data_IF_696961190887
#
_entry.id   IF_696961190887
#
_cell.length_a   1.000
_cell.length_b   1.000
_cell.length_c   1.000
_cell.angle_alpha   90.00
_cell.angle_beta   90.00
_cell.angle_gamma   90.00
#
_symmetry.space_group_name_H-M   'P 1'
#
loop_
_entity.id
_entity.type
_entity.pdbx_description
1 polymer ?
#
# COMPACT_ATOMS: atom_id res chain seq x y z
N UNK A 1 -13.32 3.66 -14.64
CA UNK A 1 -13.75 3.89 -13.65
C UNK A 1 -12.58 3.33 -12.23
N UNK A 2 -11.88 3.83 -11.34
CA UNK A 2 -11.35 3.35 -10.25
C UNK A 2 -11.67 2.46 -9.27
N UNK A 3 -11.52 1.27 -9.21
CA UNK A 3 -11.95 0.58 -8.52
C UNK A 3 -10.75 0.42 -6.86
N UNK A 4 -10.88 1.02 -5.98
CA UNK A 4 -10.55 1.03 -4.70
C UNK A 4 -10.95 -0.21 -3.94
N UNK A 5 -9.99 -0.96 -3.28
CA UNK A 5 -9.73 -2.28 -2.10
C UNK A 5 -10.60 -1.53 -1.29
N UNK A 6 -11.82 -2.33 -1.03
CA UNK A 6 -12.43 -2.88 0.51
C UNK A 6 -11.46 -2.81 1.73
N UNK A 7 -12.39 -2.55 2.96
CA UNK A 7 -11.24 -3.13 3.64
C UNK A 7 -11.57 -4.38 4.06
N UNK A 8 -12.50 -5.07 3.73
CA UNK A 8 -12.23 -7.09 3.75
C UNK A 8 -11.39 -7.41 3.08
N UNK A 9 -11.11 -6.73 1.66
CA UNK A 9 -9.68 -7.37 0.79
C UNK A 9 -8.60 -6.67 1.43
N UNK A 10 -8.61 -5.54 1.93
CA UNK A 10 -7.22 -5.44 2.85
C UNK A 10 -6.77 -6.55 3.89
N UNK A 11 -7.73 -6.57 4.19
CA UNK A 11 -7.43 -8.15 5.44
C UNK A 11 -7.45 -9.12 4.79
N UNK A 12 -8.21 -9.41 3.97
CA UNK A 12 -7.68 -10.87 3.35
C UNK A 12 -6.67 -11.17 2.88
N UNK A 13 -6.01 -9.88 2.07
CA UNK A 13 -4.28 -9.77 2.09
C UNK A 13 -3.63 -10.02 2.98
N UNK A 14 -4.08 -9.29 4.10
CA UNK A 14 -2.76 -9.72 5.27
C UNK A 14 -3.23 -11.13 5.76
N UNK A 15 -4.44 -11.79 5.56
CA UNK A 15 -4.76 -12.89 6.09
C UNK A 15 -3.64 -14.20 4.96
N UNK A 16 -4.25 -13.74 3.74
CA UNK A 16 -2.99 -14.55 3.03
C UNK A 16 -1.86 -14.69 3.12
N UNK A 17 -1.39 -13.41 3.29
CA UNK A 17 -0.09 -13.24 3.04
C UNK A 17 0.42 -14.01 4.70
N UNK A 18 0.07 -13.84 5.60
CA UNK A 18 0.34 -14.72 6.71
C UNK A 18 0.49 -15.96 6.34
N UNK A 19 -0.79 -16.83 5.68
CA UNK A 19 -0.97 -18.00 5.84
C UNK A 19 -1.56 -18.98 6.71
N UNK A 20 -2.51 -17.53 6.96
CA UNK A 20 -3.59 -18.14 7.86
C UNK A 20 -4.38 -18.67 7.32
N UNK A 21 -4.86 -19.84 7.66
CA UNK A 21 -6.23 -21.02 6.68
C UNK A 21 -7.52 -20.62 7.19
N UNK A 22 -7.23 -19.94 8.41
CA UNK A 22 -8.63 -20.76 9.24
C UNK A 22 -9.45 -19.75 10.09
N UNK A 23 -10.42 -19.96 10.75
CA UNK A 23 -11.03 -18.36 11.77
C UNK A 23 -10.56 -18.48 12.38
N UNK A 24 -10.02 -19.48 13.25
CA UNK A 24 -9.65 -19.63 14.78
C UNK A 24 -8.17 -18.88 14.70
N UNK A 25 -7.43 -18.56 13.58
CA UNK A 25 -6.19 -18.19 14.10
C UNK A 25 -6.67 -16.41 13.95
N UNK A 26 -6.69 -15.87 15.40
CA UNK A 26 -6.13 -14.58 15.60
C UNK A 26 -5.53 -13.56 14.27
N UNK A 27 -6.67 -13.13 14.02
CA UNK A 27 -6.65 -12.11 12.92
C UNK A 27 -7.09 -10.58 13.54
N UNK A 28 -5.78 -10.30 13.73
CA UNK A 28 -5.69 -8.67 14.36
C UNK A 28 -5.83 -8.05 13.87
N UNK A 29 -6.80 -7.05 13.25
CA UNK A 29 -6.87 -6.29 12.73
C UNK A 29 -6.95 -5.31 14.62
N UNK A 30 -6.01 -4.49 14.45
CA UNK A 30 -6.09 -3.85 15.94
C UNK A 30 -6.25 -2.69 15.97
N UNK A 31 -6.46 -2.15 14.61
CA UNK A 31 -6.78 -0.46 14.51
C UNK A 31 -7.90 -0.28 13.39
N UNK A 32 -9.11 -0.51 13.54
CA UNK A 32 -9.90 -0.48 12.46
C UNK A 32 -10.50 0.67 12.13
N UNK A 33 -10.32 1.80 12.95
CA UNK A 33 -10.70 3.25 12.41
C UNK A 33 -9.28 3.68 11.40
N UNK A 34 -8.01 3.08 11.93
CA UNK A 34 -7.07 3.37 10.94
C UNK A 34 -6.99 2.48 9.52
N UNK A 35 -7.50 1.79 9.28
CA UNK A 35 -7.66 0.78 7.91
C UNK A 35 -8.59 2.22 7.14
N UNK A 36 -9.94 2.29 7.81
CA UNK A 36 -10.93 3.35 7.65
C UNK A 36 -10.33 4.59 6.90
N UNK A 37 -9.20 5.00 7.73
CA UNK A 37 -8.72 6.39 7.55
C UNK A 37 -7.91 5.75 5.93
N UNK A 38 -7.41 4.57 5.91
CA UNK A 38 -6.22 4.88 4.87
C UNK A 38 -7.04 4.63 3.64
N UNK A 39 -8.32 4.16 3.44
CA UNK A 39 -9.10 4.04 2.21
C UNK A 39 -9.42 5.56 2.71
N UNK A 40 -10.18 6.51 3.00
CA UNK A 40 -10.14 7.83 2.68
C UNK A 40 -9.20 8.74 2.48
N UNK A 41 -8.25 8.43 2.78
CA UNK A 41 -6.62 8.76 2.58
C UNK A 41 -6.50 8.76 1.18
N UNK A 42 -6.79 7.49 0.64
CA UNK A 42 -6.32 6.94 -0.39
C UNK A 42 -6.89 7.62 -1.71
N UNK A 43 -8.41 7.67 -1.73
CA UNK A 43 -9.34 8.04 -2.15
C UNK A 43 -9.43 9.80 -2.44
N UNK A 44 -9.38 10.29 -1.28
CA UNK A 44 -9.25 12.15 -1.63
C UNK A 44 -7.66 12.43 -2.12
N UNK A 45 -6.78 12.36 -1.76
CA UNK A 45 -5.60 12.63 -1.85
C UNK A 45 -4.39 12.68 -3.40
N UNK A 46 -5.03 11.65 -4.25
CA UNK A 46 -4.28 11.59 -5.28
C UNK A 46 -4.82 11.40 -6.48
N UNK A 47 -6.06 12.06 -6.88
CA UNK A 47 -6.34 12.30 -7.89
C UNK A 47 -6.65 11.04 -8.94
N UNK A 48 -6.47 10.88 -10.10
CA UNK A 48 -6.86 10.14 -11.01
C UNK A 48 -5.61 9.03 -11.01
N UNK A 49 -4.17 9.31 -10.82
CA UNK A 49 -3.32 8.85 -10.70
C UNK A 49 -3.17 7.64 -10.40
N UNK A 50 -3.36 6.57 -10.41
CA UNK A 50 -3.31 4.83 -9.91
C UNK A 50 -1.89 4.65 -9.01
N UNK A 51 -0.93 4.92 -9.76
CA UNK A 51 0.50 4.90 -9.10
C UNK A 51 0.62 5.33 -8.13
N UNK A 52 0.46 6.64 -7.90
CA UNK A 52 0.04 7.34 -6.48
C UNK A 52 -0.85 7.00 -5.53
N UNK A 53 -2.43 6.11 -6.09
CA UNK A 53 -3.02 5.68 -5.13
C UNK A 53 -2.49 4.40 -4.53
N UNK A 54 -1.77 3.68 -5.70
CA UNK A 54 -1.32 2.87 -5.12
C UNK A 54 0.12 2.46 -4.01
N UNK A 55 0.85 3.59 -3.98
CA UNK A 55 1.80 4.24 -3.37
C UNK A 55 1.15 4.53 -1.94
N UNK A 56 -0.29 5.21 -1.88
CA UNK A 56 -1.11 5.99 -0.67
C UNK A 56 -1.29 4.52 -0.14
N UNK A 57 -1.75 3.34 -0.54
CA UNK A 57 -1.85 1.99 0.02
C UNK A 57 -0.41 1.57 0.71
N UNK A 58 0.61 1.87 -0.35
CA UNK A 58 1.77 1.00 0.50
C UNK A 58 2.47 1.67 1.62
N UNK A 59 2.30 3.43 1.59
CA UNK A 59 2.73 4.21 2.82
C UNK A 59 1.48 4.24 4.34
N UNK A 60 0.62 4.40 3.67
CA UNK A 60 -0.70 4.65 4.78
C UNK A 60 -0.72 3.35 5.72
N UNK A 61 -0.85 2.34 5.08
CA UNK A 61 -0.89 0.76 5.84
C UNK A 61 0.50 0.36 6.64
N UNK A 62 1.68 0.75 6.09
CA UNK A 62 3.05 0.44 6.96
C UNK A 62 3.25 2.04 8.08
N UNK A 63 2.62 3.15 7.63
CA UNK A 63 3.03 4.13 9.22
C UNK A 63 1.86 3.46 9.47
N UNK A 64 1.30 3.39 9.82
CA UNK A 64 -0.52 3.55 10.40
C UNK A 64 -0.52 2.06 10.96
N UNK A 65 0.07 1.16 10.73
CA UNK A 65 0.21 -0.26 11.18
C UNK A 65 -1.09 -1.36 11.88
N UNK A 66 -1.97 -0.93 11.14
CA UNK A 66 -3.32 -0.76 11.35
C UNK A 66 -3.42 -2.96 11.93
N UNK A 67 -2.93 -3.56 11.64
CA UNK A 67 -2.76 -5.19 11.57
C UNK A 67 -1.46 -5.12 13.25
N UNK A 68 -1.69 -6.20 13.75
CA UNK A 68 -0.53 -6.97 14.64
C UNK A 68 0.66 -7.35 13.80
N UNK A 69 0.76 -8.37 13.02
CA UNK A 69 1.75 -8.61 12.09
C UNK A 69 1.79 -8.54 10.62
N UNK A 70 2.54 -7.79 9.91
CA UNK A 70 2.30 -8.47 8.25
C UNK A 70 1.94 -7.39 7.21
N UNK A 71 2.29 -6.30 8.01
CA UNK A 71 2.13 -4.76 7.69
C UNK A 71 3.00 -4.36 6.60
N UNK A 72 3.83 -4.82 6.58
CA UNK A 72 5.37 -4.51 5.18
C UNK A 72 4.99 -5.56 3.85
N UNK A 73 4.20 -7.09 4.53
CA UNK A 73 3.65 -7.39 3.19
C UNK A 73 2.56 -7.23 2.63
N UNK A 74 1.17 -6.73 3.88
CA UNK A 74 -0.03 -6.66 3.49
C UNK A 74 0.25 -4.75 2.37
N UNK A 75 1.15 -4.17 3.04
CA UNK A 75 1.22 -2.89 2.05
C UNK A 75 0.98 -2.90 1.06
N UNK A 76 2.33 -3.68 0.82
CA UNK A 76 2.80 -3.88 -0.81
C UNK A 76 2.41 -4.70 -1.57
N UNK A 77 1.62 -5.73 -1.32
CA UNK A 77 0.15 -6.37 -1.78
C UNK A 77 -0.71 -5.89 -1.84
N UNK A 78 -0.94 -4.98 -0.95
CA UNK A 78 -2.31 -4.07 -1.15
C UNK A 78 -2.35 -2.96 -2.55
N UNK A 79 -0.99 -2.42 -2.19
CA UNK A 79 -0.68 -1.25 -3.54
C UNK A 79 -0.43 -2.17 -5.12
N UNK A 80 -0.49 -3.40 -4.84
CA UNK A 80 -0.05 -4.52 -5.75
C UNK A 80 -1.37 -5.06 -6.62
N UNK A 81 -2.40 -5.29 -5.54
CA UNK A 81 -3.25 -5.90 -6.16
C UNK A 81 -4.41 -4.19 -6.68
N UNK A 82 -4.54 -3.40 -5.86
CA UNK A 82 -4.69 -2.14 -6.46
C UNK A 82 -4.67 -1.57 -8.28
N UNK A 83 -3.55 -1.90 -8.09
CA UNK A 83 -2.46 -1.86 -9.67
C UNK A 83 -3.72 -2.83 -10.51
N UNK A 84 -3.38 -4.08 -10.21
CA UNK A 84 -3.66 -5.04 -11.09
C UNK A 84 -5.47 -5.23 -11.44
N UNK A 85 -6.38 -4.59 -10.13
CA UNK A 85 -7.64 -4.47 -10.15
C UNK A 85 -8.01 -3.10 -11.17
N UNK A 86 -6.66 -2.29 -11.31
CA UNK A 86 -7.09 -0.83 -12.08
C UNK A 86 -6.33 -1.37 -13.67
N UNK A 87 -6.28 -2.23 -13.87
CA UNK A 87 -5.78 -3.01 -15.68
C UNK A 87 -4.49 -2.54 -15.69
N UNK A 88 -3.18 -3.03 -14.81
CA UNK A 88 -2.04 -2.95 -14.67
C UNK A 88 -1.88 -3.79 -14.91
N UNK A 89 -0.39 -4.45 -15.47
CA UNK A 89 -0.26 -5.95 -15.47
C UNK A 89 1.41 -5.57 -14.50
N UNK A 90 1.45 -7.01 -13.52
CA UNK A 90 2.95 -6.97 -12.76
C UNK A 90 3.81 -7.23 -13.96
N UNK A 91 4.88 -6.49 -14.10
CA UNK A 91 6.09 -7.20 -14.48
C UNK A 91 7.15 -7.88 -13.43
N UNK A 92 6.72 -7.38 -12.24
CA UNK A 92 7.43 -8.03 -11.14
C UNK A 92 7.84 -9.28 -11.19
N UNK A 93 8.79 -9.85 -10.31
CA UNK A 93 9.50 -11.49 -9.91
C UNK A 93 9.66 -11.41 -8.86
N UNK A 94 9.56 -12.58 -7.80
CA UNK A 94 9.97 -12.92 -6.60
C UNK A 94 10.43 -12.05 -6.02
N UNK A 95 12.11 -12.42 -6.72
CA UNK A 95 13.49 -11.38 -6.61
C UNK A 95 13.16 -10.15 -6.26
N UNK A 96 12.57 -9.28 -7.50
CA UNK A 96 12.39 -7.70 -7.28
C UNK A 96 11.39 -7.63 -6.19
N UNK A 97 10.07 -8.39 -5.66
CA UNK A 97 9.60 -7.69 -4.29
C UNK A 97 10.60 -8.01 -3.07
N UNK A 98 10.90 -9.54 -3.39
CA UNK A 98 11.74 -9.33 -1.87
C UNK A 98 13.03 -8.32 -2.19
N UNK A 99 13.81 -8.05 -3.22
CA UNK A 99 14.61 -6.76 -2.79
C UNK A 99 14.11 -5.22 -2.54
N UNK A 100 12.87 -5.63 -2.79
CA UNK A 100 12.13 -3.75 -2.66
C UNK A 100 11.51 -4.29 -1.29
N UNK A 101 11.67 -5.12 -0.64
CA UNK A 101 10.83 -5.55 1.15
C UNK A 101 12.32 -5.20 1.96
N UNK A 102 13.17 -6.27 1.06
CA UNK A 102 14.14 -5.67 2.22
C UNK A 102 14.83 -4.33 2.10
N UNK A 103 15.11 -3.61 1.19
CA UNK A 103 15.53 -2.18 1.09
C UNK A 103 14.53 -1.50 2.24
N UNK A 104 13.21 -1.56 1.85
CA UNK A 104 12.27 -0.85 3.05
C UNK A 104 12.31 -1.09 4.20
N UNK A 105 12.72 -2.11 4.78
CA UNK A 105 13.41 -2.73 6.18
C UNK A 105 14.38 -2.25 6.40
N UNK A 106 15.81 -2.15 5.65
CA UNK A 106 16.61 -1.36 5.45
C UNK A 106 16.83 0.03 5.98
N UNK A 107 16.15 0.31 4.98
CA UNK A 107 15.79 2.17 4.55
C UNK A 107 14.64 2.56 6.37
N UNK A 108 13.74 1.73 6.49
CA UNK A 108 13.27 2.10 7.67
C UNK A 108 13.94 2.01 9.08
N UNK A 109 14.81 1.47 9.27
CA UNK A 109 15.81 1.20 10.38
C UNK A 109 17.08 2.14 10.15
N UNK A 110 17.79 2.05 9.32
CA UNK A 110 18.51 3.12 8.85
C UNK A 110 18.68 4.54 9.25
N UNK A 111 16.83 4.94 8.81
CA UNK A 111 16.11 6.66 9.14
C UNK A 111 15.30 6.60 10.35
N UNK A 112 14.99 5.38 11.53
CA UNK A 112 14.49 5.61 12.72
C UNK A 112 13.03 6.08 11.89
N UNK A 113 12.14 5.69 11.14
CA UNK A 113 10.86 5.33 10.21
C UNK A 113 10.06 5.16 11.31
N UNK A 114 10.65 3.48 12.35
CA UNK A 114 9.45 3.18 13.53
C UNK A 114 8.97 3.93 14.20
N UNK A 115 10.19 5.01 14.59
CA UNK A 115 9.62 6.04 15.50
C UNK A 115 8.85 7.19 14.88
N UNK A 116 8.80 7.93 13.90
CA UNK A 116 8.27 8.35 12.75
C UNK A 116 6.73 7.53 13.00
N UNK A 117 6.56 6.81 12.05
CA UNK A 117 5.33 6.25 12.14
C UNK A 117 4.63 5.73 13.37
N UNK A 118 5.42 5.71 14.78
CA UNK A 118 4.35 5.31 15.75
C UNK A 118 3.79 7.03 16.28
N UNK A 119 4.58 7.70 15.91
CA UNK A 119 4.87 9.46 16.26
C UNK A 119 3.03 9.68 15.62
N UNK A 120 3.02 9.17 14.48
CA UNK A 120 1.88 9.15 13.21
C UNK A 120 1.16 8.89 13.42
N UNK A 121 0.50 7.54 14.07
CA UNK A 121 -0.62 6.33 14.41
C UNK A 121 -0.87 7.42 15.24
N UNK A 122 -0.69 7.83 16.74
CA UNK A 122 -1.48 8.18 17.86
C UNK A 122 -2.23 9.85 17.46
N UNK A 123 -2.14 10.47 16.55
CA UNK A 123 -2.20 11.81 15.91
C UNK A 123 -3.54 11.63 15.58
N UNK A 124 -4.77 12.02 16.74
CA UNK A 124 -5.98 12.35 16.82
C UNK A 124 -6.39 12.82 15.56
N UNK A 125 -6.01 14.30 15.30
CA UNK A 125 -6.55 14.74 13.95
C UNK A 125 -5.91 14.45 12.59
N UNK A 126 -6.89 14.24 11.82
CA UNK A 126 -6.87 13.67 10.62
C UNK A 126 -6.79 15.27 9.80
N UNK A 127 -6.04 16.05 9.60
CA UNK A 127 -5.97 16.76 8.85
C UNK A 127 -4.68 16.78 8.96
N UNK A 128 -3.82 16.84 10.57
CA UNK A 128 -3.11 16.84 10.86
C UNK A 128 -2.41 15.17 10.37
N UNK A 129 -2.80 14.35 10.55
CA UNK A 129 -2.23 12.80 10.13
C UNK A 129 -2.06 12.94 8.72
N UNK A 130 -2.92 13.70 7.77
CA UNK A 130 -2.90 13.61 6.64
C UNK A 130 -1.61 14.24 5.87
N UNK A 131 -1.24 15.69 6.45
CA UNK A 131 -0.86 16.51 6.60
C UNK A 131 0.93 15.11 6.50
N UNK A 132 0.73 14.73 8.00
CA UNK A 132 2.62 14.24 8.13
C UNK A 132 2.61 12.63 7.03
N UNK A 133 1.69 12.39 6.92
CA UNK A 133 1.46 11.01 5.94
C UNK A 133 2.14 11.54 4.42
N UNK A 134 1.61 12.68 4.21
CA UNK A 134 1.88 13.46 2.51
C UNK A 134 3.69 14.28 2.90
N UNK A 135 4.11 14.35 4.76
CA UNK A 135 5.12 14.54 4.32
C UNK A 135 6.15 13.57 4.02
N UNK A 136 6.06 12.11 4.82
CA UNK A 136 6.85 10.69 4.33
C UNK A 136 6.72 10.92 2.58
N UNK A 137 5.31 11.17 2.25
CA UNK A 137 5.05 11.15 1.00
C UNK A 137 6.30 11.71 -0.11
N UNK A 138 7.08 12.53 0.51
CA UNK A 138 8.04 13.24 -0.34
C UNK A 138 9.32 13.41 -0.18
N UNK A 139 9.55 12.00 0.83
CA UNK A 139 10.94 11.41 1.23
C UNK A 139 11.57 10.48 0.27
N UNK A 140 12.91 10.32 -0.09
CA UNK A 140 13.37 9.21 -0.74
C UNK A 140 12.65 8.13 -0.43
N UNK A 141 12.26 7.23 0.96
CA UNK A 141 10.90 6.32 0.80
C UNK A 141 10.31 6.32 0.06
N UNK A 142 9.57 7.24 -0.28
CA UNK A 142 8.16 7.37 -1.42
C UNK A 142 8.53 7.34 -2.47
N UNK A 143 9.87 7.97 -3.27
CA UNK A 143 10.46 8.38 -4.37
C UNK A 143 10.49 7.30 -4.35
N UNK A 144 11.43 6.19 -3.62
CA UNK A 144 12.18 4.53 -4.48
C UNK A 144 11.15 3.58 -4.58
N UNK A 145 10.12 3.44 -3.90
CA UNK A 145 8.63 2.99 -3.79
C UNK A 145 7.82 3.13 -5.28
N UNK A 146 8.02 4.62 -5.34
CA UNK A 146 7.37 5.09 -6.83
C UNK A 146 8.03 4.56 -7.91
N UNK A 147 9.07 5.04 -7.82
CA UNK A 147 10.30 4.79 -9.25
C UNK A 147 9.85 2.90 -9.27
N UNK A 148 9.77 2.32 -7.80
CA UNK A 148 9.73 0.44 -8.48
C UNK A 148 8.24 0.26 -9.23
N UNK A 149 7.54 0.96 -8.78
CA UNK A 149 6.33 0.85 -9.09
C UNK A 149 5.91 0.92 -10.95
N UNK A 150 6.65 2.48 -11.02
CA UNK A 150 7.08 2.59 -12.88
C UNK A 150 7.87 1.53 -13.26
N UNK A 151 8.19 0.97 -12.66
CA UNK A 151 9.51 0.07 -13.39
C UNK A 151 8.55 -1.13 -13.45
N UNK A 152 7.90 -1.87 -12.75
CA UNK A 152 7.41 -2.87 -11.99
C UNK A 152 5.95 -3.20 -12.76
N UNK A 153 5.62 -2.09 -13.04
CA UNK A 153 3.99 -2.38 -13.65
C UNK A 153 3.56 -1.53 -14.31
N UNK A 154 2.73 -1.93 -15.86
CA UNK A 154 2.54 -1.61 -16.94
C UNK A 154 0.73 -1.23 -17.10
N UNK A 155 0.40 -0.34 -17.68
CA UNK A 155 -0.99 -0.60 -17.82
C UNK A 155 -1.37 -1.38 -18.70
N UNK A 156 -1.99 -2.19 -18.72
CA UNK A 156 -2.05 -3.46 -20.11
C UNK A 156 -2.81 -2.51 -21.52
N UNK A 157 -2.47 -3.11 -22.30
CA UNK A 157 -3.04 -1.83 -23.38
C UNK A 157 -4.04 -2.51 -23.73
N UNK A 158 -5.00 -1.73 -24.09
CA UNK A 158 -6.09 -1.81 -24.65
C UNK A 158 -6.58 -2.96 -26.12
N UNK A 159 -6.32 -3.79 -26.21
CA UNK A 159 -6.40 -4.63 -26.84
C UNK A 159 -7.78 -4.81 -27.83
N UNK A 160 -8.59 -3.81 -27.64
CA UNK A 160 -9.73 -4.44 -28.21
C UNK A 160 -10.52 -3.04 -29.39
N UNK A 161 -9.50 -1.84 -30.06
CA UNK A 161 -10.04 -1.10 -30.66
C UNK A 161 -9.30 -1.30 -32.30
N UNK A 162 -8.58 -2.60 -32.09
CA UNK A 162 -7.67 -2.57 -33.77
C UNK A 162 -8.63 -4.25 -34.07
N UNK A 163 -9.62 -4.75 -34.34
CA UNK A 163 -10.14 -6.07 -34.65
C UNK A 163 -11.74 -5.55 -35.13
N UNK A 164 -11.81 -4.42 -35.49
CA UNK A 164 -13.15 -4.07 -36.24
C UNK A 164 -13.21 -2.27 -36.75
N UNK A 165 -12.05 -2.85 -37.87
CA UNK A 165 -12.04 -1.73 -38.75
C UNK A 165 -11.45 -2.94 -40.47
#
# INVERSE_FOLDING_TARGET
MIQYLSDKQIIEINRVSLGITGEKNNFQLIQPNDLRFILRFTEKNFGTNSIRKALGYCIAIITLHPFKNGNHRTSLLSAEEFLQQNGFQSLTTDQKDLELQKWRIIYEQDHDLEREFFRITIIEDETERTRELKIIMKSEYDQTIEKWFHENFKRKESSELLRST
#
